data_IF_431807372155
#
_entry.id   IF_431807372155
#
_cell.length_a   1.000
_cell.length_b   1.000
_cell.length_c   1.000
_cell.angle_alpha   90.00
_cell.angle_beta   90.00
_cell.angle_gamma   90.00
#
_symmetry.space_group_name_H-M   'P 1'
#
loop_
_entity.id
_entity.type
_entity.pdbx_description
1 polymer ?
#
# COMPACT_ATOMS: atom_id res chain seq x y z
N UNK A 1 -27.90 5.13 -14.48
CA UNK A 1 -27.28 4.99 -13.34
C UNK A 1 -26.42 3.69 -14.04
N UNK A 2 -25.00 3.55 -13.81
CA UNK A 2 -23.98 2.42 -14.04
C UNK A 2 -24.42 1.37 -13.20
N UNK A 3 -24.87 -0.07 -13.54
CA UNK A 3 -25.58 -1.47 -12.67
C UNK A 3 -24.01 -2.19 -12.38
N UNK A 4 -23.29 -2.95 -12.13
CA UNK A 4 -22.49 -3.96 -11.50
C UNK A 4 -23.39 -4.72 -12.50
N UNK A 5 -22.24 -5.43 -13.41
CA UNK A 5 -22.25 -6.66 -14.44
C UNK A 5 -22.87 -8.18 -13.37
N UNK A 6 -24.40 -8.51 -13.84
CA UNK A 6 -24.77 -9.52 -13.62
C UNK A 6 -23.51 -10.70 -12.72
N UNK A 7 -23.42 -10.70 -11.56
CA UNK A 7 -22.89 -11.92 -10.99
C UNK A 7 -21.41 -11.20 -10.04
N UNK A 8 -21.76 -9.85 -10.59
CA UNK A 8 -20.41 -9.54 -9.83
C UNK A 8 -20.58 -7.79 -8.91
N UNK A 9 -21.74 -8.49 -8.28
CA UNK A 9 -22.51 -7.80 -7.14
C UNK A 9 -21.55 -8.56 -5.73
N UNK A 10 -21.00 -7.66 -5.22
CA UNK A 10 -20.50 -7.94 -4.00
C UNK A 10 -21.59 -7.14 -3.00
N UNK A 11 -22.30 -8.16 -2.53
CA UNK A 11 -23.43 -7.51 -1.64
C UNK A 11 -22.95 -6.36 -0.52
N UNK A 12 -22.10 -6.36 0.17
CA UNK A 12 -21.35 -5.55 0.87
C UNK A 12 -19.97 -5.49 0.72
N UNK A 13 -19.54 -5.20 -0.31
CA UNK A 13 -18.30 -4.81 -0.63
C UNK A 13 -16.76 -6.34 0.07
N UNK A 14 -15.48 -5.78 -0.09
CA UNK A 14 -14.53 -6.97 0.13
C UNK A 14 -13.91 -5.84 0.77
N UNK A 15 -13.99 -6.33 2.20
CA UNK A 15 -13.47 -5.87 2.98
C UNK A 15 -13.20 -6.48 4.68
N UNK A 16 -11.93 -6.41 5.03
CA UNK A 16 -11.91 -7.15 6.62
C UNK A 16 -12.78 -5.84 7.29
N UNK A 17 -13.74 -6.24 8.22
CA UNK A 17 -14.03 -5.17 9.69
C UNK A 17 -12.55 -4.26 10.33
N UNK A 18 -12.81 -3.15 10.43
CA UNK A 18 -12.08 -2.08 10.98
C UNK A 18 -12.48 -1.53 12.50
N UNK A 19 -12.45 -2.28 13.57
CA UNK A 19 -13.10 -2.56 14.80
C UNK A 19 -12.23 -1.55 15.81
N UNK A 20 -11.89 -0.45 16.20
CA UNK A 20 -11.37 -0.15 17.26
C UNK A 20 -11.29 -1.09 18.69
N UNK A 21 -10.79 -2.16 18.65
CA UNK A 21 -10.26 -2.91 19.67
C UNK A 21 -8.70 -2.86 20.05
N UNK A 22 -8.34 -3.54 20.95
CA UNK A 22 -7.23 -3.62 21.60
C UNK A 22 -5.89 -4.55 20.60
N UNK A 23 -7.05 -5.37 20.78
CA UNK A 23 -6.22 -6.78 20.07
C UNK A 23 -6.99 -6.96 18.63
N UNK A 24 -5.61 -6.37 17.42
CA UNK A 24 -6.26 -6.76 15.79
C UNK A 24 -5.71 -7.50 15.61
N UNK A 25 -5.81 -9.02 15.51
CA UNK A 25 -5.24 -9.96 14.27
C UNK A 25 -6.03 -10.49 13.22
N UNK A 26 -7.01 -9.86 12.88
CA UNK A 26 -7.88 -10.27 11.73
C UNK A 26 -7.30 -9.74 10.44
N UNK A 27 -6.17 -9.13 9.87
CA UNK A 27 -5.54 -9.06 8.98
C UNK A 27 -4.07 -9.38 9.14
N UNK A 28 -2.97 -9.91 7.97
CA UNK A 28 -1.72 -10.71 7.97
C UNK A 28 -0.65 -9.89 7.96
N UNK A 29 -0.59 -8.62 9.10
CA UNK A 29 -0.02 -7.49 8.80
C UNK A 29 1.20 -7.63 9.55
N UNK A 30 2.68 -6.92 9.60
CA UNK A 30 3.64 -7.20 10.79
C UNK A 30 3.04 -6.47 11.92
N UNK A 31 3.14 -6.98 13.04
CA UNK A 31 2.69 -6.58 14.27
C UNK A 31 3.76 -5.48 14.83
N UNK A 32 4.94 -5.49 14.23
CA UNK A 32 6.47 -4.71 14.60
C UNK A 32 6.16 -3.20 13.71
N UNK A 33 6.87 -2.32 14.68
CA UNK A 33 6.52 -1.03 13.64
C UNK A 33 8.19 -1.20 12.72
N UNK A 34 8.06 0.28 12.10
CA UNK A 34 8.98 0.04 11.77
C UNK A 34 10.83 0.64 11.75
N UNK A 35 11.30 0.11 11.48
CA UNK A 35 12.98 0.25 11.69
C UNK A 35 13.24 2.09 12.08
N UNK A 36 13.86 2.09 13.30
CA UNK A 36 14.95 3.52 13.36
C UNK A 36 14.74 4.61 12.03
N UNK A 37 13.74 5.53 11.73
CA UNK A 37 15.17 6.83 10.48
C UNK A 37 13.90 5.87 9.56
N UNK A 38 13.35 5.42 9.29
CA UNK A 38 12.36 4.86 8.11
C UNK A 38 11.35 6.42 7.61
N UNK A 39 10.98 6.80 8.56
CA UNK A 39 9.80 7.56 8.43
C UNK A 39 10.52 8.73 7.87
N UNK A 40 11.57 9.25 8.56
CA UNK A 40 12.41 10.05 8.24
C UNK A 40 13.26 10.26 6.68
N UNK A 41 13.45 9.09 6.34
CA UNK A 41 14.04 8.64 5.17
C UNK A 41 13.07 8.72 3.75
N UNK A 42 11.76 8.15 4.31
CA UNK A 42 10.60 8.33 3.57
C UNK A 42 10.11 9.35 2.94
N UNK A 43 10.25 10.73 3.78
CA UNK A 43 10.36 12.04 3.37
C UNK A 43 10.92 12.86 2.75
N UNK A 44 12.53 12.21 3.24
CA UNK A 44 13.42 12.74 2.48
C UNK A 44 13.74 12.17 1.18
N UNK A 45 13.00 11.12 0.31
CA UNK A 45 13.01 10.74 -0.80
C UNK A 45 11.31 11.36 -1.24
N UNK A 46 10.85 11.43 -0.55
CA UNK A 46 9.55 11.70 -1.42
C UNK A 46 9.16 13.20 -1.29
N UNK A 47 9.57 14.30 -0.94
CA UNK A 47 10.07 15.52 -0.91
C UNK A 47 10.59 15.65 -2.44
N UNK A 48 11.69 15.03 -2.86
CA UNK A 48 12.21 14.94 -4.11
C UNK A 48 11.14 14.78 -5.23
N UNK A 49 10.31 14.21 -5.35
CA UNK A 49 9.78 13.45 -6.14
C UNK A 49 8.77 14.67 -7.35
N UNK A 50 9.08 14.28 -8.50
CA UNK A 50 8.13 15.84 -9.23
C UNK A 50 6.76 14.95 -9.94
N UNK A 51 5.73 15.26 -8.96
CA UNK A 51 4.39 14.08 -8.83
C UNK A 51 3.51 15.18 -9.91
N UNK A 52 4.13 16.45 -10.86
CA UNK A 52 3.86 16.84 -12.11
C UNK A 52 3.89 16.12 -13.48
N UNK A 53 4.82 14.61 -12.95
CA UNK A 53 5.15 13.95 -14.22
C UNK A 53 4.84 12.48 -13.75
N UNK A 54 4.73 11.44 -14.98
CA UNK A 54 4.90 10.08 -15.10
C UNK A 54 6.12 9.65 -14.39
N UNK A 55 5.89 8.75 -13.61
CA UNK A 55 7.08 7.83 -12.53
C UNK A 55 7.80 7.00 -13.85
N UNK A 56 8.68 6.38 -13.40
CA UNK A 56 9.57 5.82 -15.12
C UNK A 56 8.91 4.45 -14.73
N UNK A 57 8.18 4.33 -16.01
CA UNK A 57 7.02 3.06 -16.50
C UNK A 57 8.01 1.86 -16.16
N UNK A 58 9.18 1.56 -16.32
CA UNK A 58 9.73 0.11 -16.48
C UNK A 58 10.34 -0.21 -15.04
N UNK A 59 9.55 0.53 -13.95
CA UNK A 59 9.82 0.26 -12.58
C UNK A 59 11.36 -0.24 -12.17
N UNK A 60 12.66 -0.03 -12.92
CA UNK A 60 13.65 -0.64 -13.13
C UNK A 60 14.29 -0.65 -11.88
N UNK A 61 14.83 0.51 -11.11
CA UNK A 61 14.96 0.82 -10.01
C UNK A 61 15.10 -0.08 -8.79
N UNK A 62 13.16 -0.23 -8.57
CA UNK A 62 12.66 -0.89 -7.80
C UNK A 62 12.97 -2.69 -8.37
N UNK A 63 12.57 -2.85 -9.21
CA UNK A 63 13.09 -4.35 -9.39
C UNK A 63 14.16 -5.02 -9.19
N UNK A 64 15.63 -4.12 -9.81
CA UNK A 64 17.03 -4.09 -9.24
C UNK A 64 17.48 -4.39 -7.58
N UNK A 65 16.37 -3.69 -6.95
CA UNK A 65 16.78 -3.69 -5.76
C UNK A 65 16.33 -4.73 -5.03
N UNK A 66 14.94 -5.40 -5.41
CA UNK A 66 13.99 -6.52 -5.10
C UNK A 66 15.09 -7.80 -5.50
N UNK A 67 16.26 -7.93 -7.01
CA UNK A 67 16.31 -8.89 -6.84
C UNK A 67 17.66 -8.94 -6.40
N UNK A 68 18.64 -7.84 -5.63
CA UNK A 68 19.99 -7.86 -4.97
C UNK A 68 19.74 -8.79 -3.64
N UNK A 69 17.98 -8.49 -3.34
CA UNK A 69 17.82 -8.95 -1.73
C UNK A 69 18.01 -10.53 -1.44
#
# INVERSE_FOLDING_TARGET
>A
MIRPREGLGLRNGYHSPQLNVEVRLNTNESPFELPEGFYRRLGEVTSKLALNRYPDRSYRQVKEALAEQ
#
